data_IF_719353860365
#
_entry.id   IF_719353860365
#
_cell.length_a   1.000
_cell.length_b   1.000
_cell.length_c   1.000
_cell.angle_alpha   90.00
_cell.angle_beta   90.00
_cell.angle_gamma   90.00
#
_symmetry.space_group_name_H-M   'P 1'
#
loop_
_entity.id
_entity.type
_entity.pdbx_description
1 polymer ?
#
# COMPACT_ATOMS: atom_id res chain seq x y z
N UNK A 1 -0.06 -16.48 20.68
CA UNK A 1 -1.46 -16.28 21.52
C UNK A 1 -1.09 -17.21 23.56
N UNK A 2 -1.92 -17.00 24.21
CA UNK A 2 -1.76 -17.65 24.95
C UNK A 2 -2.92 -18.73 25.39
N UNK A 3 -3.05 -19.67 25.81
CA UNK A 3 -4.20 -20.55 25.96
C UNK A 3 -5.21 -20.15 27.00
N UNK A 4 -6.25 -19.64 26.74
CA UNK A 4 -7.25 -19.07 28.07
C UNK A 4 -7.25 -17.61 27.81
N UNK A 5 -6.49 -16.99 26.63
CA UNK A 5 -6.48 -15.61 26.97
C UNK A 5 -7.10 -15.10 25.65
N UNK A 6 -8.31 -14.83 25.54
CA UNK A 6 -9.20 -13.57 24.85
C UNK A 6 -9.60 -12.17 25.22
N UNK A 7 -9.53 -11.37 24.16
CA UNK A 7 -9.52 -9.48 24.30
C UNK A 7 -11.06 -9.59 23.59
N UNK A 8 -12.04 -8.92 24.26
CA UNK A 8 -12.93 -8.48 23.64
C UNK A 8 -13.05 -6.74 23.21
N UNK A 9 -13.38 -6.21 22.04
CA UNK A 9 -13.26 -4.98 21.74
C UNK A 9 -14.72 -4.75 22.09
N UNK A 10 -15.08 -3.86 23.11
CA UNK A 10 -16.72 -3.44 23.36
C UNK A 10 -17.20 -2.02 23.08
N UNK A 11 -16.55 -1.72 21.79
CA UNK A 11 -16.62 0.06 21.50
C UNK A 11 -16.93 0.50 22.14
N UNK A 12 -18.28 1.76 22.57
CA UNK A 12 -18.00 2.65 23.58
C UNK A 12 -17.86 2.04 25.16
N UNK A 13 -17.75 0.67 25.56
CA UNK A 13 -17.92 0.11 26.88
C UNK A 13 -16.49 -0.24 26.94
N UNK A 14 -15.50 0.25 26.06
CA UNK A 14 -13.97 0.22 25.99
C UNK A 14 -13.36 -1.63 25.66
N UNK A 15 -12.31 -1.70 26.43
CA UNK A 15 -11.58 -3.51 25.75
C UNK A 15 -11.87 -3.96 26.82
N UNK A 16 -12.17 -5.28 27.34
CA UNK A 16 -12.23 -6.39 28.17
C UNK A 16 -10.93 -7.39 27.70
N UNK A 17 -10.70 -8.17 28.71
CA UNK A 17 -9.43 -8.83 28.83
C UNK A 17 -9.94 -10.00 29.65
N UNK A 18 -9.63 -12.09 29.40
CA UNK A 18 -9.50 -12.65 30.14
C UNK A 18 -8.54 -13.77 30.02
N UNK A 19 -8.16 -14.16 30.97
CA UNK A 19 -6.90 -15.50 31.07
C UNK A 19 -7.34 -16.81 31.47
N UNK A 20 -8.43 -16.98 31.77
CA UNK A 20 -9.45 -18.41 31.90
C UNK A 20 -10.27 -18.36 31.18
N UNK A 21 -10.54 -18.11 29.65
CA UNK A 21 -11.55 -18.97 28.82
C UNK A 21 -12.44 -18.49 28.73
N UNK A 22 -12.51 -17.18 29.48
CA UNK A 22 -13.83 -16.33 29.48
C UNK A 22 -14.53 -16.92 30.47
N UNK A 23 -13.74 -17.35 31.79
CA UNK A 23 -14.93 -17.78 32.75
C UNK A 23 -15.41 -16.50 33.76
N UNK A 24 -14.04 -15.81 33.76
CA UNK A 24 -14.10 -14.10 34.19
C UNK A 24 -13.67 -12.87 33.22
N UNK A 25 -13.75 -11.65 33.50
CA UNK A 25 -13.23 -10.94 32.23
C UNK A 25 -13.19 -9.45 33.19
N UNK A 26 -12.00 -8.71 32.92
CA UNK A 26 -10.97 -7.53 33.78
C UNK A 26 -11.35 -6.64 32.31
N UNK A 27 -12.33 -5.41 32.66
CA UNK A 27 -12.31 -4.18 32.01
C UNK A 27 -10.79 -3.41 32.46
N UNK A 28 -10.06 -3.60 30.55
CA UNK A 28 -9.11 -2.49 31.21
C UNK A 28 -9.37 -0.93 31.66
N UNK A 29 -8.86 -0.46 32.09
CA UNK A 29 -9.09 0.94 32.86
C UNK A 29 -9.68 2.19 31.58
N UNK A 30 -10.56 2.45 31.63
CA UNK A 30 -11.57 3.35 30.50
C UNK A 30 -11.22 4.82 30.70
N UNK A 31 -10.64 4.74 31.71
CA UNK A 31 -9.42 6.55 32.05
C UNK A 31 -8.41 6.46 30.70
N UNK A 32 -8.31 5.12 30.25
CA UNK A 32 -7.33 4.81 29.36
C UNK A 32 -7.51 4.19 28.28
N UNK A 33 -8.78 3.26 28.02
CA UNK A 33 -9.16 2.80 26.87
C UNK A 33 -10.72 3.06 27.26
N UNK A 34 -10.81 4.57 26.34
CA UNK A 34 -12.84 4.97 25.91
C UNK A 34 -12.94 3.99 25.40
N UNK A 35 -13.01 3.54 24.17
CA UNK A 35 -13.62 2.93 22.69
C UNK A 35 -12.11 2.04 21.95
N UNK A 36 -12.54 0.94 21.99
CA UNK A 36 -12.01 -0.08 21.53
C UNK A 36 -12.70 -0.92 20.03
N UNK A 37 -12.65 -0.54 18.98
CA UNK A 37 -13.65 -0.80 18.04
C UNK A 37 -13.36 -2.45 17.47
N UNK A 38 -11.77 -2.47 17.16
CA UNK A 38 -11.31 -3.85 16.54
C UNK A 38 -9.73 -3.99 17.38
N UNK A 39 -9.35 -5.14 17.56
CA UNK A 39 -7.97 -5.60 18.12
C UNK A 39 -7.33 -6.53 17.14
N UNK A 40 -6.16 -6.34 16.87
CA UNK A 40 -5.01 -7.37 16.15
C UNK A 40 -3.95 -7.89 17.81
N UNK A 41 -3.15 -8.55 17.00
CA UNK A 41 -1.79 -9.04 17.79
C UNK A 41 -0.52 -9.34 16.34
N UNK A 42 0.42 -8.67 17.21
CA UNK A 42 1.82 -8.96 16.36
C UNK A 42 2.90 -9.79 17.04
N UNK A 43 3.94 -9.76 16.66
CA UNK A 43 4.99 -10.43 17.30
C UNK A 43 5.73 -9.33 18.47
N UNK A 44 5.83 -9.88 19.46
CA UNK A 44 6.25 -9.60 20.86
C UNK A 44 7.30 -8.31 20.88
N UNK A 45 7.01 -7.36 21.70
CA UNK A 45 8.62 -6.54 21.74
C UNK A 45 9.60 -7.36 22.09
N UNK A 46 11.04 -6.68 21.44
CA UNK A 46 12.12 -7.48 22.11
C UNK A 46 12.50 -7.44 24.17
N UNK A 47 12.32 -8.30 24.81
CA UNK A 47 12.38 -8.25 25.69
C UNK A 47 11.12 -8.89 26.61
N UNK A 48 10.10 -8.65 25.77
CA UNK A 48 8.54 -8.65 26.33
C UNK A 48 7.76 -10.47 26.00
N UNK A 49 7.05 -10.75 26.96
CA UNK A 49 6.54 -12.20 26.97
C UNK A 49 5.46 -12.35 26.33
N UNK A 50 4.31 -11.17 25.84
CA UNK A 50 3.49 -10.85 25.49
C UNK A 50 3.81 -10.40 24.17
N UNK A 51 2.60 -10.87 22.96
CA UNK A 51 2.59 -10.75 21.52
C UNK A 51 1.87 -9.00 22.39
N UNK A 52 2.51 -8.03 20.79
CA UNK A 52 2.32 -6.91 21.06
C UNK A 52 0.47 -6.67 20.58
N UNK A 53 -0.10 -5.62 21.31
CA UNK A 53 -1.76 -5.82 20.66
C UNK A 53 -1.81 -4.50 20.19
N UNK A 54 -3.01 -4.21 19.34
CA UNK A 54 -2.99 -3.32 18.40
C UNK A 54 -4.43 -3.35 18.79
N UNK A 55 -4.89 -1.41 18.97
CA UNK A 55 -6.37 -1.32 18.08
C UNK A 55 -6.36 -0.41 18.06
N UNK A 56 -7.89 0.06 17.24
CA UNK A 56 -8.18 1.19 16.90
C UNK A 56 -9.53 1.68 17.59
N UNK A 57 -9.37 3.08 18.23
CA UNK A 57 -10.79 3.83 19.24
C UNK A 57 -9.92 4.97 20.11
N UNK A 58 -10.24 4.93 20.99
CA UNK A 58 -10.28 6.25 21.61
C UNK A 58 -9.22 5.96 22.89
N UNK A 59 -7.74 6.20 22.84
CA UNK A 59 -7.69 5.95 23.99
C UNK A 59 -6.87 7.35 24.77
N UNK A 60 -6.89 7.41 25.95
CA UNK A 60 -6.71 8.57 26.58
C UNK A 60 -6.95 10.15 25.68
N UNK A 61 -8.44 10.41 25.74
CA UNK A 61 -9.07 11.44 24.60
C UNK A 61 -8.94 11.13 23.61
N UNK A 62 -7.55 10.71 22.85
CA UNK A 62 -7.35 10.80 21.64
C UNK A 62 -7.88 9.46 20.54
N UNK A 63 -8.50 10.06 19.27
CA UNK A 63 -9.11 8.71 17.88
C UNK A 63 -7.74 8.44 17.24
N UNK A 64 -7.57 7.21 17.45
CA UNK A 64 -6.53 6.66 16.11
C UNK A 64 -5.76 5.33 16.22
N UNK A 65 -5.37 4.70 16.00
CA UNK A 65 -4.42 3.23 16.45
C UNK A 65 -2.98 3.36 17.45
N UNK A 66 -3.45 2.46 17.98
CA UNK A 66 -2.71 2.34 19.23
C UNK A 66 -2.06 0.93 19.27
N UNK A 67 -0.91 0.65 20.41
CA UNK A 67 -0.37 -0.38 20.04
C UNK A 67 -0.36 -0.64 22.00
N UNK A 68 0.30 -1.85 22.44
CA UNK A 68 0.74 -2.00 23.96
C UNK A 68 1.34 -3.11 23.54
N UNK A 69 2.65 -3.04 24.77
CA UNK A 69 3.04 -3.87 24.84
C UNK A 69 3.70 -4.91 25.74
N UNK A 70 2.59 -4.69 27.02
CA UNK A 70 2.74 -5.14 28.04
C UNK A 70 1.10 -5.21 28.46
N UNK A 71 0.28 -6.10 27.33
CA UNK A 71 -0.39 -6.56 27.78
C UNK A 71 -1.38 -5.21 28.01
N UNK A 72 -1.59 -4.18 27.41
CA UNK A 72 -3.43 -3.44 27.94
C UNK A 72 -2.29 -2.39 29.08
N UNK A 73 -1.22 -2.64 29.77
CA UNK A 73 -1.24 -1.43 30.96
C UNK A 73 -0.78 -0.28 30.19
N UNK A 74 0.06 -0.04 29.39
CA UNK A 74 0.11 1.22 29.06
C UNK A 74 -0.23 0.99 27.06
N UNK A 75 -0.33 2.52 26.55
CA UNK A 75 -0.65 2.22 25.00
C UNK A 75 0.08 3.41 24.54
N UNK A 76 0.83 3.14 23.59
CA UNK A 76 1.22 4.22 22.50
C UNK A 76 0.15 4.33 21.09
N UNK A 77 0.43 5.69 20.57
CA UNK A 77 -0.81 5.80 19.45
C UNK A 77 0.27 6.01 18.66
N UNK A 78 0.49 5.12 17.57
CA UNK A 78 1.20 4.58 16.14
C UNK A 78 0.60 5.45 14.40
N UNK A 79 -0.26 5.95 14.77
CA UNK A 79 -0.95 6.99 13.85
C UNK A 79 -0.79 8.86 14.64
N UNK A 80 -0.83 9.49 13.64
CA UNK A 80 -1.18 10.81 13.92
C UNK A 80 -2.14 11.46 13.13
N UNK A 81 -2.27 13.02 13.09
CA UNK A 81 -3.42 13.37 13.01
C UNK A 81 -4.00 13.83 11.15
N UNK A 82 -2.55 13.64 10.34
CA UNK A 82 -2.50 13.37 9.34
C UNK A 82 -2.97 12.04 8.75
N UNK A 83 -3.09 10.82 9.74
CA UNK A 83 -2.86 9.19 8.86
C UNK A 83 -4.19 8.39 9.64
N UNK A 84 -5.54 9.46 9.71
CA UNK A 84 -6.65 9.01 10.07
C UNK A 84 -7.07 7.66 9.29
N UNK A 85 -7.38 7.50 8.42
CA UNK A 85 -7.91 7.31 7.14
C UNK A 85 -9.44 6.88 6.94
N UNK A 86 -9.98 7.66 7.82
CA UNK A 86 -11.68 7.59 8.11
C UNK A 86 -12.29 6.48 8.70
N UNK A 87 -12.90 5.07 8.32
CA UNK A 87 -13.78 4.28 9.17
C UNK A 87 -12.34 3.22 9.11
N UNK A 88 -11.89 3.05 10.16
CA UNK A 88 -10.91 2.03 10.52
C UNK A 88 -11.57 0.98 11.57
N UNK A 89 -12.65 0.67 12.11
CA UNK A 89 -13.18 -0.25 12.64
C UNK A 89 -13.56 -1.71 11.95
N UNK A 90 -12.66 -2.14 11.16
CA UNK A 90 -13.56 -3.22 10.57
C UNK A 90 -12.18 -4.41 10.84
N UNK A 91 -10.94 -4.23 10.72
CA UNK A 91 -9.76 -5.11 11.36
C UNK A 91 -8.76 -4.58 11.15
N UNK A 92 -8.15 -5.19 12.16
CA UNK A 92 -6.42 -5.16 12.58
C UNK A 92 -6.02 -5.89 12.86
N UNK A 93 -4.80 -6.47 12.44
CA UNK A 93 -3.81 -7.32 12.87
C UNK A 93 -2.26 -6.47 12.95
N UNK A 94 -1.53 -7.27 13.85
CA UNK A 94 -0.08 -6.99 13.28
C UNK A 94 0.62 -8.53 12.55
N UNK A 95 1.96 -8.09 12.23
CA UNK A 95 3.03 -9.20 11.67
C UNK A 95 3.56 -10.21 12.89
N UNK A 96 3.45 -11.03 12.56
CA UNK A 96 3.56 -12.08 14.04
C UNK A 96 5.28 -12.50 13.44
N UNK A 97 6.04 -11.88 12.51
CA UNK A 97 7.15 -12.03 12.01
C UNK A 97 8.15 -11.10 12.15
N UNK A 98 7.78 -9.97 12.98
CA UNK A 98 8.14 -8.46 12.30
C UNK A 98 8.00 -7.54 13.49
N UNK A 99 8.25 -7.16 14.54
CA UNK A 99 7.90 -6.09 15.45
C UNK A 99 7.13 -5.10 14.88
N UNK A 100 6.24 -4.77 15.29
CA UNK A 100 6.18 -3.32 14.94
C UNK A 100 4.92 -2.78 13.80
N UNK A 101 5.09 -3.81 13.06
CA UNK A 101 4.49 -4.21 11.79
C UNK A 101 2.90 -4.36 12.11
N UNK A 102 1.80 -3.22 11.56
CA UNK A 102 0.27 -3.24 11.88
C UNK A 102 -0.49 -3.65 10.94
N UNK A 103 -1.10 -4.18 10.31
CA UNK A 103 -2.28 -3.34 8.78
C UNK A 103 -3.77 -3.63 9.55
N UNK A 104 -4.24 -2.54 8.61
CA UNK A 104 -5.40 -1.59 9.02
C UNK A 104 -6.58 -1.65 7.96
N UNK A 105 -7.47 -2.33 8.28
CA UNK A 105 -8.59 -2.23 7.21
C UNK A 105 -9.49 -1.46 7.15
N UNK A 106 -10.05 -0.50 5.75
CA UNK A 106 -10.26 0.54 6.18
C UNK A 106 -11.80 0.51 5.08
N UNK A 107 -12.57 1.36 5.44
CA UNK A 107 -13.69 1.70 4.42
C UNK A 107 -13.36 2.42 3.43
N UNK A 108 -12.73 2.27 2.43
CA UNK A 108 -12.88 2.96 0.95
C UNK A 108 -11.23 3.48 0.40
N UNK A 109 -10.36 3.22 1.22
CA UNK A 109 -8.82 3.31 1.48
C UNK A 109 -8.32 1.78 1.17
N UNK A 110 -8.50 0.70 1.06
CA UNK A 110 -8.01 -0.66 1.52
C UNK A 110 -7.63 -1.39 2.30
N UNK A 111 -6.76 -1.65 2.23
CA UNK A 111 -5.66 -2.46 3.61
C UNK A 111 -4.03 -1.09 3.47
N UNK A 112 -4.41 -0.31 4.80
CA UNK A 112 -3.41 0.27 4.94
C UNK A 112 -2.45 -0.38 6.09
N UNK A 113 -0.51 -0.05 6.09
CA UNK A 113 0.16 -0.77 6.66
C UNK A 113 1.04 0.23 7.63
N UNK A 114 1.10 0.02 8.80
CA UNK A 114 2.20 0.76 9.29
C UNK A 114 3.63 0.71 9.98
N UNK A 115 4.73 1.10 10.20
CA UNK A 115 5.48 0.38 10.70
C UNK A 115 6.20 1.52 11.63
N UNK A 116 6.83 0.71 12.87
CA UNK A 116 7.60 1.87 13.74
C UNK A 116 8.51 2.96 13.69
N UNK A 117 9.03 2.80 12.41
CA UNK A 117 10.00 3.63 11.77
C UNK A 117 9.26 4.70 10.90
N UNK A 118 7.90 4.51 10.91
CA UNK A 118 7.02 4.58 9.78
C UNK A 118 6.83 4.13 8.43
N UNK A 119 6.37 4.31 7.73
CA UNK A 119 6.37 3.86 6.59
C UNK A 119 6.45 4.95 5.18
N UNK A 120 7.78 4.58 4.63
CA UNK A 120 7.93 5.54 3.07
C UNK A 120 7.02 5.13 2.45
N UNK A 121 6.21 5.52 1.89
CA UNK A 121 5.51 5.82 0.15
C UNK A 121 6.85 5.13 -0.64
N UNK A 122 6.68 3.88 -0.85
CA UNK A 122 7.52 3.04 -2.17
C UNK A 122 7.23 4.01 -3.14
N UNK A 123 5.53 5.05 -3.64
CA UNK A 123 5.63 5.71 -4.14
C UNK A 123 6.43 7.36 -3.99
N UNK A 124 7.41 7.04 -4.81
CA UNK A 124 8.13 8.05 -5.16
C UNK A 124 7.19 8.84 -5.71
N UNK A 125 6.86 9.69 -5.69
CA UNK A 125 6.45 10.58 -6.50
C UNK A 125 7.52 10.84 -7.43
N UNK A 126 7.90 10.29 -8.33
CA UNK A 126 8.30 10.58 -10.21
C UNK A 126 7.26 11.78 -10.19
N UNK A 127 7.72 12.60 -10.35
CA UNK A 127 7.26 14.29 -11.04
C UNK A 127 6.49 13.43 -11.80
N UNK A 128 5.36 13.95 -11.84
CA UNK A 128 4.50 13.56 -13.35
C UNK A 128 5.62 14.23 -14.82
N UNK A 129 6.55 13.71 -14.95
CA UNK A 129 6.78 13.56 -16.05
C UNK A 129 5.80 12.75 -17.01
N UNK A 130 5.39 13.86 -17.89
CA UNK A 130 4.34 13.68 -19.08
C UNK A 130 6.08 12.24 -19.65
N UNK A 131 5.74 10.87 -18.81
CA UNK A 131 5.89 10.10 -19.51
C UNK A 131 6.03 10.48 -21.30
N UNK A 132 6.90 10.36 -22.03
CA UNK A 132 7.08 10.34 -23.19
C UNK A 132 6.44 9.80 -24.12
N UNK A 133 5.00 9.72 -23.59
CA UNK A 133 4.32 8.28 -24.28
C UNK A 133 4.29 8.32 -25.87
N UNK A 134 4.39 7.35 -26.54
CA UNK A 134 4.30 7.37 -27.86
C UNK A 134 2.80 7.72 -28.75
N UNK A 135 2.63 8.99 -29.31
CA UNK A 135 1.74 9.07 -30.20
C UNK A 135 1.16 8.35 -31.27
N UNK A 136 0.08 7.69 -30.89
CA UNK A 136 0.17 6.79 -32.17
C UNK A 136 -1.30 7.33 -33.02
N UNK A 137 -0.72 6.90 -34.32
CA UNK A 137 -2.42 6.97 -35.32
C UNK A 137 -2.05 5.96 -36.04
N UNK A 138 -2.95 5.67 -36.75
CA UNK A 138 -3.36 4.27 -37.58
C UNK A 138 -2.27 4.44 -38.58
N UNK A 139 -1.19 5.25 -39.26
CA UNK A 139 -0.17 5.07 -40.24
C UNK A 139 1.10 5.75 -39.18
N UNK A 140 1.17 6.21 -38.20
CA UNK A 140 2.13 6.65 -38.22
C UNK A 140 2.58 6.65 -36.36
N UNK A 141 3.82 6.66 -35.73
CA UNK A 141 3.82 6.55 -34.22
C UNK A 141 5.05 7.42 -33.98
N UNK A 142 4.83 8.71 -33.17
CA UNK A 142 5.62 9.55 -32.86
C UNK A 142 5.87 9.72 -31.45
N UNK A 143 7.14 10.20 -31.34
CA UNK A 143 7.80 10.16 -29.89
C UNK A 143 8.51 11.51 -29.78
N UNK A 144 8.00 12.73 -28.57
CA UNK A 144 8.46 14.22 -28.66
C UNK A 144 9.76 14.20 -28.65
N UNK A 145 10.65 15.31 -29.04
CA UNK A 145 11.65 15.18 -29.49
C UNK A 145 12.45 14.42 -30.01
N UNK A 146 14.10 14.66 -29.73
CA UNK A 146 15.26 14.25 -30.93
C UNK A 146 15.54 12.78 -30.74
N UNK A 147 14.90 12.29 -29.58
CA UNK A 147 15.37 11.10 -29.06
C UNK A 147 15.23 9.68 -30.21
N UNK A 148 15.80 8.74 -30.52
CA UNK A 148 15.60 8.22 -32.01
C UNK A 148 14.68 6.59 -31.33
N UNK A 149 13.64 6.88 -32.19
CA UNK A 149 12.80 5.61 -31.95
C UNK A 149 12.97 4.72 -32.99
N UNK A 150 12.98 3.37 -32.54
CA UNK A 150 13.35 2.08 -33.41
C UNK A 150 12.01 1.17 -33.31
N UNK A 151 11.85 0.37 -34.23
CA UNK A 151 10.17 -0.43 -34.42
C UNK A 151 11.12 -1.53 -34.68
N UNK A 152 10.67 -2.86 -33.86
CA UNK A 152 11.34 -4.14 -34.06
C UNK A 152 10.11 -5.03 -34.30
N UNK A 153 10.17 -6.40 -35.13
CA UNK A 153 9.16 -7.20 -34.80
C UNK A 153 9.28 -8.12 -33.69
N UNK A 154 8.15 -9.48 -33.61
CA UNK A 154 8.17 -10.24 -32.82
C UNK A 154 9.86 -10.71 -32.65
N UNK A 155 10.26 -11.10 -33.65
CA UNK A 155 11.60 -11.94 -33.65
C UNK A 155 12.95 -11.28 -33.04
N UNK A 156 12.46 -9.69 -32.72
CA UNK A 156 13.23 -8.67 -32.78
C UNK A 156 14.63 -7.88 -33.66
N UNK A 157 13.73 -8.46 -34.82
CA UNK A 157 14.41 -7.85 -35.89
C UNK A 157 14.21 -5.92 -36.36
N UNK A 158 15.05 -5.19 -36.28
CA UNK A 158 14.78 -4.10 -36.73
C UNK A 158 14.03 -3.93 -37.97
N UNK A 159 12.81 -3.07 -38.07
CA UNK A 159 11.93 -2.86 -39.20
C UNK A 159 11.75 -1.66 -39.08
N UNK A 160 12.00 -0.72 -38.56
CA UNK A 160 12.19 1.03 -38.94
C UNK A 160 12.89 1.67 -38.02
N UNK A 161 13.28 2.44 -38.43
CA UNK A 161 13.79 3.60 -37.34
C UNK A 161 12.77 4.96 -37.82
N UNK A 162 13.10 5.96 -36.84
CA UNK A 162 12.67 7.33 -36.84
C UNK A 162 13.04 8.25 -38.03
N UNK A 163 12.47 9.50 -38.67
CA UNK A 163 13.10 10.34 -38.78
C UNK A 163 12.24 11.70 -38.23
N UNK A 164 13.07 12.30 -37.99
CA UNK A 164 12.75 13.83 -37.36
C UNK A 164 12.10 14.62 -38.00
N UNK A 165 10.37 15.13 -37.46
CA UNK A 165 9.60 15.78 -38.54
C UNK A 165 9.08 16.88 -37.63
N UNK A 166 9.00 17.98 -37.79
CA UNK A 166 8.56 19.09 -36.49
C UNK A 166 8.77 19.00 -35.28
N UNK A 167 10.11 18.52 -34.86
CA UNK A 167 10.38 18.23 -33.33
C UNK A 167 9.90 17.04 -32.81
N UNK A 168 9.84 16.05 -33.67
CA UNK A 168 8.86 14.42 -33.22
C UNK A 168 10.06 13.76 -34.60
N UNK A 169 10.35 12.78 -33.44
CA UNK A 169 10.74 11.29 -34.01
C UNK A 169 9.74 10.48 -34.58
N UNK A 170 9.82 10.27 -35.90
CA UNK A 170 8.53 9.69 -36.30
C UNK A 170 8.67 8.49 -37.29
N UNK A 171 7.67 7.15 -36.97
CA UNK A 171 7.90 6.02 -37.58
C UNK A 171 6.70 6.08 -38.70
N UNK A 172 6.35 6.28 -39.84
CA UNK A 172 5.36 5.78 -40.93
C UNK A 172 5.33 4.08 -40.65
N UNK A 173 3.96 3.45 -40.31
CA UNK A 173 3.97 2.28 -40.13
C UNK A 173 3.34 1.48 -41.95
N UNK A 174 2.76 2.34 -42.85
CA UNK A 174 2.30 2.09 -44.17
C UNK A 174 3.14 1.35 -44.89
N UNK A 175 2.59 -0.14 -45.55
CA UNK A 175 3.09 -0.99 -46.16
C UNK A 175 3.64 -2.37 -45.26
N UNK A 176 3.55 -1.98 -43.62
CA UNK A 176 4.22 -3.04 -42.94
C UNK A 176 2.86 -4.07 -42.93
N UNK A 177 3.49 -5.30 -42.56
CA UNK A 177 2.20 -6.41 -42.31
C UNK A 177 1.69 -5.99 -41.10
N UNK A 178 0.19 -6.96 -41.07
CA UNK A 178 -0.76 -6.73 -39.68
C UNK A 178 0.10 -7.47 -38.77
N UNK A 179 0.18 -7.11 -37.29
CA UNK A 179 0.66 -7.94 -36.11
C UNK A 179 0.95 -6.99 -35.33
N UNK A 180 1.87 -7.81 -34.39
CA UNK A 180 2.40 -7.01 -33.25
C UNK A 180 3.89 -6.79 -33.18
N UNK A 181 4.42 -5.31 -33.12
CA UNK A 181 5.68 -4.87 -33.06
C UNK A 181 5.93 -4.00 -31.79
N UNK A 182 7.39 -3.69 -31.19
CA UNK A 182 7.97 -3.18 -30.21
C UNK A 182 8.29 -2.05 -30.50
N UNK A 183 8.04 -0.85 -30.30
CA UNK A 183 8.69 0.45 -30.68
C UNK A 183 9.41 0.76 -29.22
N UNK A 184 10.84 1.00 -29.21
CA UNK A 184 11.78 1.14 -28.45
C UNK A 184 12.80 2.51 -28.49
N UNK A 185 12.68 3.52 -27.46
CA UNK A 185 13.41 4.22 -27.27
C UNK A 185 13.98 4.70 -26.21
N UNK A 186 15.27 4.98 -25.96
CA UNK A 186 16.25 5.28 -24.57
C UNK A 186 15.36 4.55 -23.34
N UNK A 187 15.85 2.95 -23.69
CA UNK A 187 15.82 1.92 -22.57
C UNK A 187 14.23 1.86 -22.15
N UNK A 188 13.16 2.34 -23.07
CA UNK A 188 11.59 2.36 -22.87
C UNK A 188 11.06 0.76 -24.01
N UNK A 189 10.55 0.35 -23.56
CA UNK A 189 9.66 -0.22 -25.08
C UNK A 189 8.37 0.09 -24.76
N UNK A 190 7.53 -0.15 -25.83
CA UNK A 190 5.81 -0.22 -26.38
C UNK A 190 5.81 -1.18 -27.17
N UNK A 191 4.23 -1.76 -26.90
CA UNK A 191 3.74 -2.65 -27.89
C UNK A 191 3.15 -1.78 -28.92
N UNK A 192 3.22 -1.70 -30.12
CA UNK A 192 2.50 -1.41 -31.55
C UNK A 192 1.77 -2.54 -32.15
N UNK A 193 0.44 -2.24 -32.19
CA UNK A 193 -0.73 -3.47 -32.83
C UNK A 193 -1.16 -2.73 -34.30
N UNK A 194 -0.79 -3.23 -35.43
CA UNK A 194 -1.00 -2.79 -36.73
C UNK A 194 -2.39 -3.84 -37.40
N UNK A 195 -3.34 -3.00 -37.18
CA UNK A 195 -4.32 -3.90 -37.22
C UNK A 195 -4.79 -3.72 -39.10
N UNK A 196 -3.80 -2.73 -40.11
CA UNK A 196 -4.27 -2.72 -41.16
C UNK A 196 -3.08 -3.10 -42.39
#
# INVERSE_FOLDING_TARGET
>A
GFKGHVWLPAGKSGLWFTEDGGATFKQIDTTKVQVADVIGFGKAASGASYPAVYITGKVANKTGIFMSKDQGETWQRINDDAHQYGSINYAITGDMRQYGIVFVGTNGRGVVYGTATGTRSVYKNQKMMMTKHLIRNVKTIRLHGSDQLKLYDLTGSLVRTSRTVEGYSCIDLTGLSKGLYFAKWNGNTETVVIHR
#
